data_IF_804201438230
#
_entry.id   IF_804201438230
#
_cell.length_a   1.000
_cell.length_b   1.000
_cell.length_c   1.000
_cell.angle_alpha   90.00
_cell.angle_beta   90.00
_cell.angle_gamma   90.00
#
_symmetry.space_group_name_H-M   'P 1'
#
loop_
_entity.id
_entity.type
_entity.pdbx_description
1 polymer ?
#
# COMPACT_ATOMS: atom_id res chain seq x y z
N UNK A 1 17.48 -11.40 -29.20
CA UNK A 1 18.31 -12.03 -28.63
C UNK A 1 18.52 -13.61 -29.03
N UNK A 2 19.24 -14.37 -29.26
CA UNK A 2 19.53 -15.85 -29.45
C UNK A 2 19.94 -16.39 -27.48
N UNK A 3 18.62 -17.52 -27.44
CA UNK A 3 19.03 -17.81 -26.43
C UNK A 3 20.26 -18.74 -25.77
N UNK A 4 20.83 -18.13 -24.59
CA UNK A 4 22.52 -18.84 -24.45
C UNK A 4 21.94 -19.71 -23.91
N UNK A 5 22.06 -20.86 -24.39
CA UNK A 5 22.49 -22.24 -24.32
C UNK A 5 22.95 -22.58 -22.85
N UNK A 6 21.74 -23.03 -21.92
CA UNK A 6 22.09 -23.32 -20.40
C UNK A 6 23.32 -24.36 -20.21
N UNK A 7 24.35 -24.07 -19.26
CA UNK A 7 25.23 -25.22 -19.27
C UNK A 7 24.99 -26.36 -18.17
N UNK A 8 25.13 -27.53 -18.88
CA UNK A 8 24.59 -28.67 -17.98
C UNK A 8 25.25 -28.92 -16.50
N UNK A 9 24.63 -29.34 -15.81
CA UNK A 9 25.01 -30.03 -14.34
C UNK A 9 26.54 -30.32 -14.49
N UNK A 10 26.98 -31.33 -15.16
CA UNK A 10 28.46 -31.92 -15.45
C UNK A 10 29.08 -30.62 -15.63
N UNK A 11 28.53 -30.14 -17.00
CA UNK A 11 29.65 -28.70 -17.27
C UNK A 11 29.83 -27.61 -16.07
N UNK A 12 28.86 -27.52 -15.23
CA UNK A 12 28.78 -26.44 -14.19
C UNK A 12 30.02 -27.12 -13.27
N UNK A 13 30.11 -28.76 -13.05
CA UNK A 13 30.73 -29.58 -12.08
C UNK A 13 31.81 -29.31 -12.05
N UNK A 14 32.51 -29.19 -13.35
CA UNK A 14 33.90 -29.33 -14.26
C UNK A 14 34.27 -28.16 -13.87
N UNK A 15 33.64 -26.66 -14.24
CA UNK A 15 34.11 -25.19 -14.01
C UNK A 15 34.13 -25.07 -12.36
N UNK A 16 33.63 -25.63 -11.45
CA UNK A 16 33.69 -25.26 -9.75
C UNK A 16 35.20 -25.94 -9.30
N UNK A 17 35.56 -27.75 -9.99
CA UNK A 17 36.67 -28.30 -10.23
C UNK A 17 38.12 -27.78 -10.28
N UNK A 18 37.61 -27.12 -11.56
CA UNK A 18 39.17 -26.53 -11.98
C UNK A 18 39.15 -25.51 -11.28
N UNK A 19 37.66 -24.60 -10.94
CA UNK A 19 38.49 -23.39 -9.89
C UNK A 19 39.57 -23.73 -8.70
N UNK A 20 38.84 -24.51 -8.36
CA UNK A 20 38.87 -24.86 -6.67
C UNK A 20 40.43 -25.37 -6.99
N UNK A 21 41.10 -26.14 -8.40
CA UNK A 21 42.27 -26.74 -8.55
C UNK A 21 43.37 -25.31 -9.47
N UNK A 22 43.29 -23.77 -8.93
CA UNK A 22 43.43 -22.98 -9.53
C UNK A 22 43.27 -22.00 -10.95
N UNK A 23 42.94 -23.11 -11.36
CA UNK A 23 42.73 -22.75 -13.19
C UNK A 23 42.21 -21.44 -13.25
N UNK A 24 42.59 -20.44 -14.38
CA UNK A 24 41.98 -19.13 -14.84
C UNK A 24 40.93 -19.26 -15.25
N UNK A 25 40.40 -17.99 -15.55
CA UNK A 25 38.74 -18.28 -15.62
C UNK A 25 39.02 -18.56 -17.54
N UNK A 26 40.04 -17.95 -18.03
CA UNK A 26 40.21 -17.78 -19.70
C UNK A 26 40.20 -19.68 -20.08
N UNK A 27 41.25 -20.23 -19.06
CA UNK A 27 41.23 -21.77 -19.36
C UNK A 27 40.50 -22.65 -18.85
N UNK A 28 39.20 -22.05 -17.98
CA UNK A 28 37.99 -22.97 -17.96
C UNK A 28 37.42 -22.71 -18.56
N UNK A 29 37.08 -21.44 -19.47
CA UNK A 29 36.23 -21.33 -20.88
C UNK A 29 36.73 -22.09 -21.73
N UNK A 30 37.95 -21.95 -21.95
CA UNK A 30 38.05 -22.94 -23.39
C UNK A 30 37.73 -24.56 -22.90
N UNK A 31 38.32 -24.81 -21.77
CA UNK A 31 38.50 -26.00 -21.46
C UNK A 31 36.80 -26.62 -21.56
N UNK A 32 35.98 -26.03 -21.11
CA UNK A 32 34.27 -26.15 -20.99
C UNK A 32 33.63 -25.71 -22.38
N UNK A 33 34.27 -25.13 -23.04
CA UNK A 33 33.10 -24.40 -24.84
C UNK A 33 32.46 -23.73 -24.16
N UNK A 34 32.75 -22.31 -23.28
CA UNK A 34 31.98 -21.59 -23.13
C UNK A 34 32.61 -20.11 -22.89
N UNK A 35 31.71 -18.93 -22.45
CA UNK A 35 32.63 -17.91 -22.40
C UNK A 35 32.71 -17.37 -20.67
N UNK A 36 33.95 -16.54 -21.06
CA UNK A 36 34.63 -16.24 -19.49
C UNK A 36 33.32 -15.76 -18.49
N UNK A 37 32.25 -14.99 -18.85
CA UNK A 37 31.52 -14.49 -18.48
C UNK A 37 30.34 -15.59 -17.64
N UNK A 38 30.04 -16.90 -18.55
CA UNK A 38 29.59 -18.34 -18.20
C UNK A 38 30.01 -18.40 -17.12
N UNK A 39 31.31 -18.38 -17.04
CA UNK A 39 32.19 -19.16 -16.17
C UNK A 39 32.58 -18.35 -14.56
N UNK A 40 32.43 -16.97 -14.97
CA UNK A 40 32.45 -16.70 -13.51
C UNK A 40 30.73 -16.21 -12.92
N UNK A 41 29.50 -15.99 -13.75
CA UNK A 41 28.23 -16.62 -13.26
C UNK A 41 27.79 -18.03 -12.85
N UNK A 42 28.87 -18.80 -13.25
CA UNK A 42 28.31 -20.37 -12.67
C UNK A 42 29.42 -20.19 -11.05
N UNK A 43 30.53 -19.84 -11.05
CA UNK A 43 31.16 -19.83 -9.81
C UNK A 43 30.45 -19.13 -8.98
N UNK A 44 29.84 -17.81 -8.91
CA UNK A 44 29.35 -16.88 -8.19
C UNK A 44 28.21 -17.15 -7.48
N UNK A 45 27.26 -17.82 -8.82
CA UNK A 45 26.04 -18.74 -8.47
C UNK A 45 26.50 -19.97 -7.15
N UNK A 46 27.45 -20.65 -7.67
CA UNK A 46 28.15 -22.04 -6.43
C UNK A 46 28.54 -21.36 -5.41
N UNK A 47 29.36 -20.38 -5.28
CA UNK A 47 29.81 -19.98 -3.81
C UNK A 47 28.59 -19.25 -3.14
N UNK A 48 27.41 -18.76 -3.77
CA UNK A 48 26.32 -18.16 -3.10
C UNK A 48 25.39 -19.33 -2.81
N UNK A 49 25.48 -20.55 -3.06
CA UNK A 49 24.20 -21.63 -3.10
C UNK A 49 24.88 -22.86 -2.70
N UNK A 50 26.43 -23.08 -2.17
CA UNK A 50 27.05 -24.25 -2.32
C UNK A 50 26.41 -25.23 -2.75
N UNK A 51 26.00 -25.16 -4.38
CA UNK A 51 25.74 -26.50 -5.16
C UNK A 51 25.77 -25.74 -6.53
N UNK A 52 25.91 -26.60 -7.27
CA UNK A 52 26.04 -26.27 -8.89
C UNK A 52 24.36 -26.59 -9.69
N UNK A 53 23.76 -27.11 -8.56
CA UNK A 53 22.14 -27.67 -9.12
C UNK A 53 21.29 -26.26 -9.11
N UNK A 54 20.47 -26.29 -9.93
CA UNK A 54 19.10 -25.08 -9.77
C UNK A 54 18.94 -25.69 -8.22
N UNK A 55 18.99 -24.69 -7.24
CA UNK A 55 17.47 -24.99 -6.17
C UNK A 55 16.32 -24.73 -6.65
N UNK A 56 15.77 -25.25 -6.12
CA UNK A 56 13.80 -25.49 -6.24
C UNK A 56 13.32 -23.87 -6.08
N UNK A 57 13.07 -23.11 -7.32
CA UNK A 57 12.76 -22.16 -6.91
C UNK A 57 11.62 -21.53 -6.07
N UNK A 58 11.73 -21.40 -4.76
CA UNK A 58 10.79 -20.81 -3.65
C UNK A 58 10.28 -19.88 -3.63
N UNK A 59 8.96 -20.27 -4.58
CA UNK A 59 8.09 -18.66 -5.00
C UNK A 59 8.68 -17.40 -5.36
N UNK A 60 7.94 -16.22 -5.05
CA UNK A 60 8.37 -15.09 -5.67
C UNK A 60 10.18 -14.65 -5.48
N UNK A 61 10.75 -14.24 -6.65
CA UNK A 61 12.56 -14.25 -6.35
C UNK A 61 12.67 -13.41 -5.38
N UNK A 62 13.96 -13.54 -4.85
CA UNK A 62 14.75 -13.23 -3.89
C UNK A 62 14.75 -11.60 -3.52
N UNK A 63 14.52 -11.42 -4.93
CA UNK A 63 14.46 -9.71 -5.09
C UNK A 63 13.86 -9.18 -6.35
N UNK A 64 13.00 -8.41 -6.00
CA UNK A 64 12.37 -7.94 -6.91
C UNK A 64 12.44 -6.85 -7.49
N UNK A 65 12.36 -6.66 -8.80
CA UNK A 65 12.83 -5.08 -9.54
C UNK A 65 12.34 -4.08 -9.50
N UNK A 66 12.41 -2.91 -9.24
CA UNK A 66 11.62 -1.56 -9.26
C UNK A 66 10.18 -1.98 -10.36
N UNK A 67 10.82 -2.24 -11.52
CA UNK A 67 9.62 -2.63 -12.49
C UNK A 67 8.58 -3.82 -12.05
N UNK A 68 9.03 -4.76 -11.33
CA UNK A 68 8.16 -6.09 -11.31
C UNK A 68 7.35 -5.60 -10.16
N UNK A 69 8.14 -4.79 -8.67
CA UNK A 69 7.18 -4.10 -7.32
C UNK A 69 6.63 -2.99 -8.49
N UNK A 70 6.77 -2.26 -8.95
CA UNK A 70 5.70 -1.25 -9.75
C UNK A 70 4.56 -1.77 -10.54
N UNK A 71 4.66 -2.66 -11.15
CA UNK A 71 3.58 -3.82 -11.69
C UNK A 71 2.39 -4.34 -10.73
N UNK A 72 3.21 -5.21 -9.43
CA UNK A 72 2.61 -5.88 -8.46
C UNK A 72 1.80 -4.85 -7.32
N UNK A 73 2.03 -3.70 -6.86
CA UNK A 73 1.45 -2.51 -6.71
C UNK A 73 0.41 -1.96 -7.58
N UNK A 74 0.54 -1.51 -8.77
CA UNK A 74 -0.08 -1.25 -9.81
C UNK A 74 -2.01 -2.19 -9.56
N UNK A 75 -1.22 -3.56 -9.66
CA UNK A 75 -2.32 -4.88 -9.36
C UNK A 75 -3.09 -4.66 -8.19
N UNK A 76 -2.37 -4.75 -7.33
CA UNK A 76 -2.90 -4.07 -5.87
C UNK A 76 -4.01 -3.48 -5.05
N UNK A 77 -3.56 -2.48 -6.03
CA UNK A 77 -4.09 -0.96 -5.73
C UNK A 77 -5.75 -0.85 -7.17
N UNK A 78 -4.95 -1.64 -8.34
CA UNK A 78 -6.13 -1.60 -9.35
C UNK A 78 -7.46 -2.16 -9.04
N UNK A 79 -7.08 -3.75 -8.16
CA UNK A 79 -8.10 -4.43 -7.31
C UNK A 79 -7.86 -4.66 -5.74
N UNK A 80 -8.09 -3.87 -5.25
CA UNK A 80 -7.62 -3.98 -3.75
C UNK A 80 -8.35 -5.49 -3.35
N UNK A 81 -9.79 -6.15 -3.90
CA UNK A 81 -10.07 -7.53 -3.33
C UNK A 81 -9.41 -8.12 -3.72
N UNK A 82 -8.37 -8.54 -4.67
CA UNK A 82 -7.63 -9.68 -5.02
C UNK A 82 -6.22 -9.84 -5.08
N UNK A 83 -5.98 -10.52 -4.26
CA UNK A 83 -5.05 -10.64 -3.46
C UNK A 83 -3.62 -12.20 -4.28
N UNK A 84 -3.01 -12.24 -4.58
CA UNK A 84 -2.38 -13.44 -5.52
C UNK A 84 -0.95 -14.33 -4.31
N UNK A 85 -1.03 -15.68 -4.51
CA UNK A 85 -0.58 -16.96 -3.92
C UNK A 85 0.72 -16.54 -2.82
N UNK A 86 1.26 -15.85 -3.27
CA UNK A 86 2.65 -15.46 -1.86
C UNK A 86 2.00 -14.40 -1.21
N UNK A 87 1.03 -13.42 -1.14
CA UNK A 87 -0.13 -12.78 -0.36
C UNK A 87 -0.89 -13.46 0.77
N UNK A 88 -1.03 -14.91 0.55
CA UNK A 88 -1.21 -15.71 1.29
C UNK A 88 -0.63 -15.77 2.97
N UNK A 89 0.64 -15.88 2.90
CA UNK A 89 1.59 -15.71 3.88
C UNK A 89 1.71 -14.25 5.21
N UNK A 90 0.52 -13.44 4.14
CA UNK A 90 0.73 -12.27 5.37
C UNK A 90 -0.51 -11.99 5.90
N UNK A 91 -1.01 -12.01 6.88
CA UNK A 91 -2.45 -11.69 7.64
C UNK A 91 -3.21 -10.37 7.21
N UNK A 92 -2.04 -9.60 7.44
CA UNK A 92 -1.96 -7.88 7.01
C UNK A 92 -3.28 -7.63 6.19
N UNK A 93 -2.51 -8.25 4.65
CA UNK A 93 -3.56 -8.06 3.74
C UNK A 93 -4.87 -8.68 3.68
N UNK A 94 -5.50 -9.72 4.63
CA UNK A 94 -6.24 -10.25 4.44
C UNK A 94 -7.24 -9.72 5.46
N UNK A 95 -6.47 -8.95 7.00
CA UNK A 95 -7.31 -8.10 7.56
C UNK A 95 -7.78 -6.83 7.33
N UNK A 96 -6.96 -5.96 6.45
CA UNK A 96 -6.91 -4.76 6.00
C UNK A 96 -7.94 -4.96 5.04
N UNK A 97 -8.45 -5.95 4.49
CA UNK A 97 -9.18 -6.66 3.47
C UNK A 97 -11.35 -6.77 3.57
N UNK A 98 -10.85 -7.41 5.24
CA UNK A 98 -11.67 -7.63 6.04
C UNK A 98 -12.34 -5.60 6.86
N UNK A 99 -11.56 -5.34 7.21
CA UNK A 99 -11.61 -3.86 7.67
C UNK A 99 -12.66 -2.76 6.80
N UNK A 100 -12.12 -3.50 5.44
CA UNK A 100 -13.13 -2.90 4.38
C UNK A 100 -13.97 -3.36 3.69
N UNK A 101 -14.70 -4.15 4.69
CA UNK A 101 -16.51 -4.94 4.54
C UNK A 101 -16.09 -6.18 3.55
N UNK A 102 -15.00 -6.65 3.15
CA UNK A 102 -15.07 -8.43 2.48
C UNK A 102 -15.77 -8.99 3.28
N UNK A 103 -16.58 -9.85 3.01
CA UNK A 103 -17.32 -11.18 2.95
C UNK A 103 -16.81 -12.56 2.25
N UNK A 104 -15.63 -12.14 0.84
CA UNK A 104 -14.99 -12.83 0.39
C UNK A 104 -13.14 -12.70 0.01
N UNK A 105 -12.67 -13.82 0.25
CA UNK A 105 -10.88 -13.79 -0.02
C UNK A 105 -10.62 -14.11 -1.23
N UNK A 106 -10.40 -13.94 -1.75
CA UNK A 106 -9.37 -14.51 -3.14
C UNK A 106 -7.95 -15.01 -3.07
N UNK A 107 -7.29 -16.08 -3.30
CA UNK A 107 -6.01 -16.00 -3.67
C UNK A 107 -5.77 -17.20 -4.63
N UNK A 108 -5.98 -16.69 -5.89
CA UNK A 108 -5.46 -17.40 -7.43
C UNK A 108 -4.09 -17.64 -6.82
N UNK A 109 -3.87 -18.80 -7.29
CA UNK A 109 -2.03 -19.60 -6.60
C UNK A 109 -1.10 -20.55 -7.78
N UNK A 110 -0.28 -20.64 -7.40
CA UNK A 110 0.49 -21.24 -7.97
C UNK A 110 1.75 -22.17 -7.07
N UNK A 111 1.34 -23.01 -6.04
CA UNK A 111 2.59 -22.97 -4.72
C UNK A 111 2.72 -24.48 -5.45
N UNK A 112 4.47 -24.28 -5.14
CA UNK A 112 4.97 -25.17 -4.96
C UNK A 112 4.67 -26.87 -4.54
N UNK A 113 4.35 -27.53 -5.09
CA UNK A 113 4.07 -29.13 -4.29
C UNK A 113 5.00 -29.41 -2.77
N UNK A 114 6.07 -28.98 -2.48
CA UNK A 114 6.58 -29.11 -0.81
C UNK A 114 6.20 -27.95 -0.60
N UNK A 115 6.16 -26.97 -0.66
CA UNK A 115 5.24 -25.79 0.20
C UNK A 115 3.73 -25.82 0.36
N UNK A 116 2.91 -26.35 -0.96
CA UNK A 116 1.81 -26.50 -0.65
C UNK A 116 1.35 -27.55 0.11
N UNK A 117 1.98 -28.19 0.03
CA UNK A 117 1.97 -29.73 1.18
C UNK A 117 1.73 -29.40 3.10
N UNK A 118 3.11 -28.11 3.12
CA UNK A 118 2.83 -27.96 4.12
C UNK A 118 2.01 -26.60 4.48
N UNK A 119 1.44 -26.04 3.82
CA UNK A 119 0.86 -24.72 4.06
C UNK A 119 -0.78 -24.37 3.44
N UNK A 120 -0.84 -24.92 2.26
CA UNK A 120 -1.93 -24.96 1.35
C UNK A 120 -3.35 -24.46 2.50
N UNK A 121 -3.43 -25.75 2.77
CA UNK A 121 -5.02 -25.80 2.77
C UNK A 121 -4.52 -25.00 4.65
N UNK A 122 -3.85 -25.08 5.59
CA UNK A 122 -3.39 -23.89 6.82
C UNK A 122 -3.62 -23.01 6.68
N UNK A 123 -3.06 -22.19 5.69
CA UNK A 123 -3.37 -20.91 5.62
C UNK A 123 -4.35 -20.56 5.04
N UNK A 124 -4.97 -20.98 4.17
CA UNK A 124 -5.82 -20.56 2.92
C UNK A 124 -7.37 -20.40 4.45
N UNK A 125 -7.46 -21.90 4.70
CA UNK A 125 -8.39 -22.24 6.68
C UNK A 125 -8.09 -21.01 7.53
N UNK A 126 -7.01 -20.89 8.06
CA UNK A 126 -6.74 -19.40 8.93
C UNK A 126 -6.96 -18.25 8.35
N UNK A 127 -6.52 -17.70 7.03
CA UNK A 127 -7.41 -16.73 6.54
C UNK A 127 -9.04 -16.56 6.48
N UNK A 128 -10.04 -17.63 6.27
CA UNK A 128 -11.01 -17.36 6.29
C UNK A 128 -11.62 -17.81 7.87
N UNK A 129 -11.01 -18.03 8.74
CA UNK A 129 -11.31 -18.15 10.05
C UNK A 129 -10.96 -16.69 10.99
N UNK A 130 -9.73 -16.19 10.87
CA UNK A 130 -9.47 -14.86 11.49
C UNK A 130 -9.62 -13.52 10.55
N UNK A 131 -10.66 -14.20 9.96
CA UNK A 131 -11.25 -12.63 9.01
C UNK A 131 -12.59 -12.77 9.09
N UNK A 132 -12.94 -14.65 9.18
CA UNK A 132 -14.29 -14.44 9.11
C UNK A 132 -14.83 -14.61 7.83
N UNK A 133 -14.34 -14.79 6.67
CA UNK A 133 -14.83 -14.46 5.31
C UNK A 133 -15.14 -15.59 4.41
N UNK A 134 -15.42 -16.00 3.71
CA UNK A 134 -15.28 -17.13 2.58
C UNK A 134 -13.86 -16.67 1.78
N UNK A 135 -13.29 -17.77 1.56
CA UNK A 135 -12.03 -17.85 0.82
C UNK A 135 -11.86 -18.97 -0.34
N UNK A 136 -11.93 -17.97 -1.26
CA UNK A 136 -11.48 -18.65 -2.56
C UNK A 136 -10.34 -18.93 -3.39
N UNK A 137 -9.63 -20.58 -3.34
CA UNK A 137 -8.36 -20.27 -3.73
C UNK A 137 -8.25 -21.17 -5.02
N UNK A 138 -8.21 -20.61 -6.42
CA UNK A 138 -8.19 -21.38 -7.44
C UNK A 138 -6.52 -21.46 -7.35
N UNK A 139 -6.05 -22.44 -7.93
CA UNK A 139 -4.96 -23.37 -7.93
C UNK A 139 -4.27 -23.86 -9.43
N UNK A 140 -3.03 -23.67 -10.26
CA UNK A 140 -2.68 -24.42 -10.78
C UNK A 140 -2.01 -25.69 -10.23
N UNK A 141 -2.17 -26.82 -10.99
CA UNK A 141 -1.92 -27.96 -10.29
C UNK A 141 -0.62 -29.29 -11.72
N UNK A 142 -0.17 -30.34 -11.14
CA UNK A 142 0.30 -30.86 -11.81
C UNK A 142 1.83 -30.64 -12.74
N UNK A 143 2.16 -31.09 -13.76
CA UNK A 143 3.70 -30.59 -13.85
C UNK A 143 3.80 -29.51 -15.21
N UNK A 144 4.21 -28.65 -14.83
CA UNK A 144 4.23 -27.46 -16.17
C UNK A 144 5.09 -27.69 -17.25
N UNK A 145 6.45 -28.03 -16.32
CA UNK A 145 7.70 -28.85 -17.53
C UNK A 145 8.78 -29.10 -16.39
N UNK A 146 9.14 -29.75 -17.39
CA UNK A 146 10.78 -30.47 -16.31
C UNK A 146 11.90 -30.22 -15.06
N UNK A 147 10.94 -28.37 -14.61
CA UNK A 147 11.53 -28.16 -13.42
C UNK A 147 10.31 -27.33 -12.87
N UNK A 148 9.03 -27.51 -13.00
CA UNK A 148 8.07 -26.73 -12.43
C UNK A 148 6.55 -27.61 -12.25
N UNK A 149 6.49 -28.02 -11.16
CA UNK A 149 4.78 -28.42 -10.93
C UNK A 149 4.45 -27.66 -9.71
N UNK A 150 3.25 -27.65 -9.35
CA UNK A 150 2.33 -26.61 -8.76
C UNK A 150 1.44 -27.73 -8.32
N UNK A 151 1.08 -27.22 -6.64
CA UNK A 151 0.33 -28.40 -5.53
C UNK A 151 -0.90 -28.58 -6.20
N UNK A 152 -1.77 -27.51 -6.58
CA UNK A 152 -3.23 -27.78 -7.09
C UNK A 152 -3.83 -27.46 -5.64
N UNK A 153 -4.89 -28.82 -5.46
CA UNK A 153 -5.82 -28.45 -4.46
C UNK A 153 -6.54 -27.23 -4.56
N UNK A 154 -6.90 -26.41 -5.68
CA UNK A 154 -7.80 -25.72 -5.69
C UNK A 154 -9.34 -25.86 -4.86
N UNK A 155 -9.78 -24.88 -3.97
CA UNK A 155 -10.36 -25.24 -2.75
C UNK A 155 -11.50 -23.63 -2.54
N UNK A 156 -12.58 -24.07 -1.73
CA UNK A 156 -13.41 -22.53 -1.20
C UNK A 156 -13.52 -23.28 0.44
N UNK A 157 -13.27 -22.40 1.03
CA UNK A 157 -13.21 -22.32 2.67
C UNK A 157 -14.46 -21.44 2.99
N UNK A 158 -15.05 -21.79 3.91
CA UNK A 158 -16.28 -20.86 4.82
C UNK A 158 -15.57 -19.87 5.83
N UNK A 159 -17.21 -19.00 6.35
CA UNK A 159 -16.03 -18.37 7.30
C UNK A 159 -15.54 -19.10 8.76
N UNK A 160 -16.26 -20.35 8.83
CA UNK A 160 -15.77 -21.05 9.92
C UNK A 160 -14.30 -22.25 9.96
N UNK A 161 -13.99 -21.92 8.54
CA UNK A 161 -12.55 -22.48 8.64
C UNK A 161 -12.61 -23.81 7.87
N UNK A 162 -14.08 -24.27 7.36
CA UNK A 162 -14.27 -25.67 6.75
C UNK A 162 -14.08 -25.63 5.51
N UNK A 163 -13.30 -26.31 4.69
CA UNK A 163 -13.13 -26.62 3.23
C UNK A 163 -14.99 -27.28 2.95
N UNK A 164 -15.28 -26.09 1.77
CA UNK A 164 -16.82 -26.79 1.48
C UNK A 164 -16.63 -27.20 0.15
N UNK A 165 -15.85 -26.99 -0.66
CA UNK A 165 -15.49 -27.58 -1.91
C UNK A 165 -14.25 -27.63 -2.17
N UNK A 166 -13.66 -28.62 -2.91
CA UNK A 166 -12.24 -28.90 -3.73
C UNK A 166 -11.99 -29.69 -4.73
N UNK A 167 -11.00 -29.16 -5.29
CA UNK A 167 -11.11 -30.39 -6.86
C UNK A 167 -10.19 -31.13 -6.70
N UNK A 168 -10.12 -32.46 -7.21
CA UNK A 168 -9.33 -33.75 -7.09
C UNK A 168 -8.11 -33.20 -7.69
N UNK A 169 -7.19 -33.99 -7.91
CA UNK A 169 -5.95 -34.30 -8.67
C UNK A 169 -6.01 -33.74 -9.63
N UNK A 170 -5.31 -33.34 -10.99
CA UNK A 170 -5.84 -32.99 -12.11
C UNK A 170 -6.50 -31.56 -12.41
N UNK A 171 -6.70 -31.62 -13.40
CA UNK A 171 -7.52 -30.28 -13.80
C UNK A 171 -8.99 -30.33 -14.43
N UNK A 172 -9.64 -29.55 -13.20
CA UNK A 172 -11.26 -29.69 -12.33
C UNK A 172 -11.56 -28.60 -12.16
N UNK A 173 -12.66 -28.65 -11.65
CA UNK A 173 -13.68 -26.88 -11.09
C UNK A 173 -14.90 -27.31 -9.78
N UNK A 174 -14.35 -27.02 -8.78
CA UNK A 174 -14.82 -27.25 -7.31
C UNK A 174 -16.01 -25.82 -7.63
N UNK A 175 -17.22 -26.34 -7.20
CA UNK A 175 -18.31 -25.53 -6.97
C UNK A 175 -19.16 -25.12 -5.44
N UNK A 176 -19.19 -24.20 -5.29
CA UNK A 176 -19.99 -23.93 -3.67
C UNK A 176 -20.91 -23.07 -3.87
N UNK A 177 -21.84 -23.20 -2.39
CA UNK A 177 -23.04 -22.16 -2.47
C UNK A 177 -22.46 -20.94 -1.45
N UNK A 178 -22.51 -19.88 -1.28
CA UNK A 178 -21.84 -18.64 -0.55
C UNK A 178 -23.04 -18.37 -0.12
N UNK A 179 -22.91 -18.09 1.28
CA UNK A 179 -23.92 -17.94 2.08
C UNK A 179 -23.96 -17.01 3.05
N UNK A 180 -24.67 -15.64 2.51
CA UNK A 180 -23.88 -14.44 3.18
C UNK A 180 -24.47 -13.72 5.07
N UNK A 181 -25.79 -14.83 5.01
CA UNK A 181 -26.36 -14.82 6.14
C UNK A 181 -25.60 -15.67 7.37
N UNK A 182 -25.08 -16.86 6.77
CA UNK A 182 -24.23 -17.43 7.92
C UNK A 182 -22.91 -16.81 8.36
N UNK A 183 -22.46 -16.11 7.23
CA UNK A 183 -21.54 -15.39 7.19
C UNK A 183 -21.35 -14.21 8.19
N UNK A 184 -22.81 -13.26 8.54
CA UNK A 184 -23.28 -12.42 9.21
C UNK A 184 -23.54 -13.06 10.61
N UNK A 185 -24.21 -14.05 10.50
CA UNK A 185 -24.59 -14.39 12.21
C UNK A 185 -23.36 -15.33 12.68
N UNK A 186 -21.69 -15.73 11.94
CA UNK A 186 -20.97 -15.84 12.69
C UNK A 186 -20.05 -14.86 13.31
N UNK A 187 -20.41 -14.11 12.69
CA UNK A 187 -19.49 -12.13 12.84
C UNK A 187 -20.71 -11.55 14.20
N UNK A 188 -21.83 -12.03 13.88
CA UNK A 188 -22.57 -11.98 15.23
C UNK A 188 -22.66 -12.52 16.66
N UNK A 189 -22.19 -14.00 16.21
CA UNK A 189 -22.20 -15.18 17.58
C UNK A 189 -20.65 -14.84 18.06
N UNK A 190 -19.75 -14.72 16.94
CA UNK A 190 -18.41 -14.82 17.74
C UNK A 190 -17.52 -13.24 16.85
N UNK A 191 -17.82 -11.83 17.80
CA UNK A 191 -17.57 -10.56 17.11
C UNK A 191 -16.31 -10.38 17.33
N UNK A 192 -15.01 -11.43 16.79
CA UNK A 192 -13.87 -11.08 16.71
C UNK A 192 -13.44 -10.02 16.61
N UNK A 193 -13.66 -8.75 15.67
CA UNK A 193 -13.59 -7.64 14.77
C UNK A 193 -13.30 -6.79 16.08
N UNK A 194 -14.46 -7.03 16.65
CA UNK A 194 -14.65 -6.11 17.68
C UNK A 194 -13.99 -5.92 19.37
N UNK A 195 -13.21 -7.21 19.14
CA UNK A 195 -12.62 -7.52 20.37
C UNK A 195 -11.28 -7.05 19.97
N UNK A 196 -10.65 -6.48 19.01
CA UNK A 196 -9.09 -6.16 18.53
C UNK A 196 -9.07 -5.06 19.80
N UNK A 197 -7.72 -5.11 19.61
CA UNK A 197 -6.81 -4.22 21.02
C UNK A 197 -6.29 -2.54 20.08
N UNK A 198 -7.07 -2.18 19.72
CA UNK A 198 -6.21 -0.78 18.71
C UNK A 198 -5.43 0.09 19.75
N UNK A 199 -5.60 -0.07 21.03
CA UNK A 199 -4.53 0.71 21.97
C UNK A 199 -3.21 -0.27 22.35
N UNK A 200 -3.45 -1.47 21.95
CA UNK A 200 -2.04 -2.07 21.76
C UNK A 200 -1.14 -2.12 20.53
N UNK A 201 -2.01 -2.50 19.44
CA UNK A 201 -1.85 -2.41 18.16
C UNK A 201 -2.58 -2.00 17.04
N UNK A 202 -2.41 -0.91 15.92
CA UNK A 202 -2.80 -0.74 14.73
C UNK A 202 -3.07 -1.54 13.61
N UNK A 203 -3.93 -2.34 12.73
CA UNK A 203 -3.33 -2.30 11.83
C UNK A 203 -3.48 -1.24 10.21
N UNK A 204 -2.80 -1.44 9.27
CA UNK A 204 -2.11 -0.71 8.33
C UNK A 204 -3.65 -0.11 7.77
N UNK A 205 -3.65 1.64 7.96
CA UNK A 205 -4.51 2.28 7.99
C UNK A 205 -4.19 3.65 6.20
N UNK A 206 -5.30 4.14 6.25
CA UNK A 206 -4.94 5.48 5.43
C UNK A 206 -4.47 4.50 4.20
N UNK A 207 -5.86 3.69 3.38
CA UNK A 207 -6.39 3.75 1.79
C UNK A 207 -6.44 5.28 1.24
N UNK A 208 -6.11 5.38 -0.07
CA UNK A 208 -6.76 6.21 -0.30
C UNK A 208 -7.59 6.40 -0.98
N UNK A 209 -8.57 6.68 -1.02
CA UNK A 209 -10.22 6.52 -1.69
C UNK A 209 -9.81 7.54 -3.25
N UNK A 210 -10.75 7.31 -4.04
CA UNK A 210 -11.09 8.06 -4.83
C UNK A 210 -11.67 9.77 -4.83
N UNK A 211 -11.33 10.54 -5.76
CA UNK A 211 -12.14 12.10 -5.23
C UNK A 211 -13.71 11.84 -4.99
N UNK A 212 -13.85 12.66 -4.07
CA UNK A 212 -15.69 12.78 -4.24
C UNK A 212 -16.11 13.38 -5.11
N UNK A 213 -17.23 13.20 -5.24
CA UNK A 213 -18.12 13.79 -6.21
C UNK A 213 -17.87 15.69 -5.27
N UNK A 214 -18.11 16.35 -6.14
CA UNK A 214 -17.76 17.60 -6.63
C UNK A 214 -18.73 18.52 -5.82
N UNK A 215 -20.14 18.06 -5.62
CA UNK A 215 -20.91 18.25 -4.91
C UNK A 215 -21.03 18.04 -3.23
N UNK A 216 -20.19 16.47 -3.13
CA UNK A 216 -20.03 16.28 -2.01
C UNK A 216 -20.12 17.01 -0.66
N UNK A 217 -20.63 16.70 0.59
CA UNK A 217 -20.11 17.41 1.49
C UNK A 217 -19.73 16.57 2.88
N UNK A 218 -18.94 17.67 3.24
CA UNK A 218 -17.87 16.95 4.40
C UNK A 218 -18.05 17.99 5.88
N UNK A 219 -18.26 17.51 6.75
CA UNK A 219 -18.34 18.44 8.23
C UNK A 219 -16.80 18.88 8.43
N UNK A 220 -16.72 19.80 8.91
CA UNK A 220 -15.47 20.28 9.05
C UNK A 220 -15.65 21.62 10.58
N UNK A 221 -15.93 20.95 12.15
CA UNK A 221 -17.13 21.91 13.13
C UNK A 221 -17.39 22.58 12.45
N UNK A 222 -17.88 23.89 12.39
CA UNK A 222 -18.70 24.49 11.97
C UNK A 222 -19.11 24.89 10.69
N UNK A 223 -18.55 24.31 9.64
CA UNK A 223 -18.54 24.62 8.10
C UNK A 223 -18.43 22.94 7.82
N UNK A 224 -19.12 23.31 6.46
CA UNK A 224 -19.28 22.22 5.67
C UNK A 224 -18.05 22.72 4.10
N UNK A 225 -17.27 21.73 3.78
CA UNK A 225 -16.54 21.85 2.92
C UNK A 225 -17.25 20.50 1.52
N UNK A 226 -17.13 21.44 0.57
CA UNK A 226 -17.19 20.51 -0.83
C UNK A 226 -16.33 19.68 -1.32
N UNK A 227 -16.46 18.88 -1.90
CA UNK A 227 -15.85 17.52 -2.80
C UNK A 227 -14.93 18.47 -3.47
N UNK A 228 -15.29 19.08 -4.14
CA UNK A 228 -14.22 19.87 -5.41
C UNK A 228 -13.23 20.60 -4.66
N UNK A 229 -13.35 20.99 -2.96
CA UNK A 229 -11.83 21.31 -2.39
C UNK A 229 -11.05 20.38 -1.64
N UNK A 230 -11.89 18.92 -1.68
CA UNK A 230 -10.79 17.86 -1.76
C UNK A 230 -9.97 17.58 -2.32
N UNK A 231 -8.84 17.11 -2.37
CA UNK A 231 -7.57 16.55 -3.51
C UNK A 231 -6.92 15.45 -3.04
N UNK A 232 -7.05 15.25 -1.55
CA UNK A 232 -7.21 13.98 -1.27
C UNK A 232 -7.83 12.86 -0.03
N UNK A 233 -8.62 12.33 0.08
CA UNK A 233 -8.81 11.53 1.45
C UNK A 233 -8.60 9.88 1.48
N UNK A 234 -9.22 9.69 2.84
CA UNK A 234 -8.72 8.28 2.77
C UNK A 234 -10.15 7.68 3.23
N UNK A 235 -10.45 6.64 4.11
CA UNK A 235 -11.97 6.31 4.80
C UNK A 235 -12.03 6.99 6.67
N UNK A 236 -10.85 8.02 6.92
CA UNK A 236 -10.61 8.30 8.36
C UNK A 236 -10.81 9.68 8.00
N UNK A 237 -10.28 10.40 7.43
CA UNK A 237 -9.27 11.61 7.25
C UNK A 237 -9.50 12.34 5.70
N UNK A 238 -9.47 13.53 5.76
CA UNK A 238 -9.87 14.28 4.55
C UNK A 238 -8.90 15.33 4.68
N UNK A 239 -8.15 15.98 3.19
CA UNK A 239 -7.50 16.97 3.13
C UNK A 239 -8.25 17.77 1.51
N UNK A 240 -7.79 19.17 2.35
CA UNK A 240 -8.43 19.78 1.59
C UNK A 240 -8.03 21.86 1.54
N UNK A 241 -7.82 22.27 0.39
CA UNK A 241 -7.29 23.77 0.46
C UNK A 241 -8.23 24.39 1.28
N UNK A 242 -7.10 25.56 1.67
CA UNK A 242 -7.67 26.33 2.78
C UNK A 242 -8.24 27.58 2.24
N UNK A 243 -9.62 28.31 2.48
CA UNK A 243 -10.13 29.44 2.10
C UNK A 243 -9.45 30.75 2.82
N UNK A 244 -8.53 30.83 3.89
CA UNK A 244 -7.45 31.20 4.50
C UNK A 244 -6.29 31.31 4.41
N UNK A 245 -5.32 31.88 3.74
CA UNK A 245 -3.95 31.01 3.81
C UNK A 245 -3.29 31.89 4.74
N UNK A 246 -1.78 31.18 5.18
CA UNK A 246 -1.07 31.38 6.38
C UNK A 246 -0.23 32.68 5.71
N UNK A 247 0.43 31.93 4.46
CA UNK A 247 1.60 32.63 3.60
C UNK A 247 0.77 33.06 2.28
N UNK A 248 0.64 34.33 2.33
CA UNK A 248 0.39 35.17 1.22
C UNK A 248 1.59 35.09 -0.17
N UNK A 249 1.36 34.40 -1.15
CA UNK A 249 2.61 34.16 -1.96
C UNK A 249 2.40 35.14 -3.52
N UNK A 250 3.07 35.53 -3.72
CA UNK A 250 3.48 36.52 -4.88
C UNK A 250 4.34 35.76 -5.84
N UNK A 251 4.81 34.55 -5.67
CA UNK A 251 5.30 33.27 -6.30
C UNK A 251 4.79 32.60 -7.16
N UNK A 252 4.58 32.61 -8.28
CA UNK A 252 3.92 31.65 -9.80
C UNK A 252 2.17 32.00 -9.58
N UNK A 253 1.70 31.45 -10.44
CA UNK A 253 0.10 31.75 -10.66
C UNK A 253 -0.80 30.77 -10.18
N UNK A 254 -0.02 29.85 -9.01
CA UNK A 254 -0.84 29.13 -7.67
C UNK A 254 -0.37 29.52 -6.23
N UNK A 255 -1.31 30.22 -5.86
CA UNK A 255 -1.26 30.77 -4.58
C UNK A 255 -2.59 30.53 -4.46
N UNK A 256 -2.80 30.18 -2.87
CA UNK A 256 -1.83 30.51 -1.66
C UNK A 256 -1.23 29.43 -0.68
N UNK A 257 0.02 28.79 -0.53
CA UNK A 257 0.53 28.18 0.56
C UNK A 257 0.47 27.69 1.79
N UNK A 258 -0.94 27.40 2.45
CA UNK A 258 -1.88 26.63 3.18
C UNK A 258 -2.95 25.62 2.81
N UNK A 259 -2.69 24.32 3.27
CA UNK A 259 -3.58 23.23 2.82
C UNK A 259 -3.90 22.70 4.60
N UNK A 260 -4.98 22.18 4.74
CA UNK A 260 -5.49 21.54 5.49
C UNK A 260 -6.19 20.36 5.29
N UNK A 261 -5.60 18.81 7.07
CA UNK A 261 -5.76 17.90 6.66
C UNK A 261 -6.93 17.78 8.01
N UNK A 262 -7.98 16.76 8.16
CA UNK A 262 -8.69 16.86 9.13
C UNK A 262 -9.06 15.69 9.76
N UNK A 263 -9.37 15.07 10.62
CA UNK A 263 -9.87 13.76 10.63
C UNK A 263 -11.43 13.63 9.82
N UNK A 264 -12.52 12.55 9.10
CA UNK A 264 -13.34 12.81 8.80
C UNK A 264 -14.58 12.63 9.67
N UNK A 265 -14.31 11.93 10.92
CA UNK A 265 -15.34 12.03 12.32
C UNK A 265 -14.44 13.51 12.99
N UNK A 266 -15.65 14.35 13.61
CA UNK A 266 -15.76 15.24 13.98
C UNK A 266 -14.83 14.84 15.57
N UNK A 267 -13.59 15.69 16.08
CA UNK A 267 -13.00 15.49 17.20
C UNK A 267 -12.44 16.80 17.62
N UNK A 268 -12.66 17.30 18.82
CA UNK A 268 -12.31 18.85 19.03
C UNK A 268 -11.02 18.66 19.06
N UNK A 269 -10.60 17.65 20.07
CA UNK A 269 -9.01 17.98 20.28
C UNK A 269 -8.32 16.20 20.04
N UNK A 270 -6.98 16.38 19.95
CA UNK A 270 -6.37 15.44 19.74
C UNK A 270 -6.00 14.15 20.54
N UNK A 271 -6.78 13.87 21.68
CA UNK A 271 -6.82 13.55 22.33
C UNK A 271 -8.55 12.40 22.43
N UNK A 272 -9.20 13.33 21.54
CA UNK A 272 -10.54 12.87 21.24
C UNK A 272 -10.19 11.65 19.93
N UNK A 273 -8.92 11.55 19.43
CA UNK A 273 -8.61 10.59 18.19
C UNK A 273 -8.55 9.04 18.95
N UNK A 274 -8.93 8.03 18.05
CA UNK A 274 -8.49 6.65 18.08
C UNK A 274 -7.20 6.15 17.60
N UNK A 275 -6.70 5.55 17.85
CA UNK A 275 -4.77 5.27 17.72
C UNK A 275 -5.10 5.26 16.16
N UNK A 276 -6.52 4.53 15.89
CA UNK A 276 -6.10 4.26 13.60
C UNK A 276 -6.64 6.00 13.47
N UNK A 277 -7.19 6.98 13.92
CA UNK A 277 -7.62 8.21 13.12
C UNK A 277 -5.96 9.13 13.36
N UNK A 278 -5.17 9.09 15.14
CA UNK A 278 -4.49 9.55 14.83
C UNK A 278 -3.29 9.09 13.50
N UNK A 279 -3.22 7.85 13.73
CA UNK A 279 -2.33 7.12 12.48
C UNK A 279 -2.93 7.43 11.55
N UNK A 280 -4.15 7.29 10.92
CA UNK A 280 -4.09 7.92 9.53
C UNK A 280 -4.29 8.72 8.70
N UNK A 281 -4.51 10.11 9.97
CA UNK A 281 -4.20 11.40 9.70
C UNK A 281 -2.55 12.08 9.53
N UNK A 282 -1.94 11.45 10.47
CA UNK A 282 -0.31 11.87 9.74
C UNK A 282 0.01 10.65 9.13
N UNK A 283 -0.43 9.87 8.61
CA UNK A 283 -0.19 9.14 7.29
C UNK A 283 -0.35 9.93 6.29
N UNK A 284 -1.81 11.11 6.52
CA UNK A 284 -2.68 11.57 5.27
C UNK A 284 -1.39 12.37 5.05
N UNK A 285 -1.00 13.51 5.80
CA UNK A 285 0.00 14.79 6.13
C UNK A 285 0.90 14.30 5.57
N UNK A 286 2.24 13.41 6.02
CA UNK A 286 3.02 13.00 5.16
C UNK A 286 2.66 12.39 3.48
N UNK A 287 1.88 12.33 3.05
CA UNK A 287 1.58 12.12 1.41
C UNK A 287 1.24 13.56 0.85
N UNK A 288 -0.08 14.42 1.94
CA UNK A 288 0.06 16.08 1.19
C UNK A 288 1.67 16.65 1.22
N UNK A 289 2.30 16.42 1.94
CA UNK A 289 4.08 17.07 2.18
C UNK A 289 4.14 16.61 1.00
N UNK A 290 4.53 15.05 0.09
CA UNK A 290 4.81 14.84 -1.02
C UNK A 290 4.38 15.44 -2.16
N UNK A 291 2.71 15.95 -1.89
CA UNK A 291 2.06 16.69 -2.85
C UNK A 291 2.93 17.63 -3.28
N UNK A 292 2.71 18.49 -2.30
CA UNK A 292 3.21 20.21 -2.10
C UNK A 292 4.43 20.21 -2.42
N UNK A 293 5.64 19.07 -2.36
CA UNK A 293 6.99 19.41 -2.59
C UNK A 293 7.21 19.41 -3.29
N UNK A 294 6.66 18.59 -4.49
CA UNK A 294 6.99 18.31 -5.87
C UNK A 294 6.05 19.78 -6.39
N UNK A 295 5.15 20.24 -5.75
CA UNK A 295 4.44 21.20 -6.61
C UNK A 295 4.75 22.73 -6.13
N UNK A 296 5.21 23.09 -4.99
CA UNK A 296 6.17 23.80 -4.59
C UNK A 296 7.84 24.33 -4.85
N UNK A 297 8.58 22.62 -5.13
CA UNK A 297 9.73 22.59 -5.12
C UNK A 297 10.40 22.98 -4.08
N UNK A 298 9.73 22.19 -2.85
CA UNK A 298 10.81 22.44 -1.57
C UNK A 298 10.68 20.66 -0.81
N UNK A 299 11.29 21.14 0.32
CA UNK A 299 11.37 19.73 1.30
C UNK A 299 11.22 20.35 2.89
N UNK A 300 11.09 21.94 2.92
CA UNK A 300 10.76 22.07 4.17
C UNK A 300 9.50 22.63 4.39
N UNK A 301 8.79 22.23 5.79
CA UNK A 301 7.36 22.42 5.87
C UNK A 301 7.50 22.66 7.29
N UNK A 302 6.26 23.93 7.78
CA UNK A 302 5.54 23.88 8.81
C UNK A 302 4.49 23.07 9.17
N UNK A 303 4.45 22.49 10.32
CA UNK A 303 3.16 21.39 10.17
C UNK A 303 2.75 21.68 11.66
N UNK A 304 1.91 22.19 11.68
CA UNK A 304 1.21 22.51 13.40
C UNK A 304 -0.43 22.21 13.48
N UNK A 305 -0.59 22.12 14.44
CA UNK A 305 -1.80 21.86 15.07
C UNK A 305 -2.58 22.71 16.31
N UNK A 306 -3.49 23.37 16.38
CA UNK A 306 -3.95 24.30 17.20
C UNK A 306 -4.85 23.57 18.21
N UNK A 307 -4.69 22.66 19.20
CA UNK A 307 -5.47 22.16 19.91
C UNK A 307 -5.96 22.75 21.11
N UNK A 308 -7.12 23.15 21.08
CA UNK A 308 -7.96 24.28 22.16
C UNK A 308 -8.03 25.44 22.08
N UNK A 309 -9.15 26.47 21.97
CA UNK A 309 -9.25 27.61 22.25
C UNK A 309 -7.66 28.53 22.34
N UNK A 310 -7.30 28.22 22.97
CA UNK A 310 -5.78 28.53 23.84
C UNK A 310 -5.21 28.68 22.91
N UNK A 311 -4.67 27.51 22.48
CA UNK A 311 -3.95 27.44 21.35
C UNK A 311 -3.49 28.06 20.11
N UNK A 312 -4.90 28.48 19.71
CA UNK A 312 -5.17 29.48 18.40
C UNK A 312 -6.72 28.82 17.95
N UNK A 313 -6.89 27.46 18.31
CA UNK A 313 -8.15 26.71 16.87
C UNK A 313 -9.15 27.46 17.10
N UNK A 314 -9.90 27.98 15.77
CA UNK A 314 -10.78 28.76 15.63
C UNK A 314 -11.99 27.87 15.16
N UNK A 315 -11.72 26.77 14.53
CA UNK A 315 -12.93 25.45 14.17
C UNK A 315 -12.39 24.59 14.81
N UNK A 316 -14.31 24.17 15.90
CA UNK A 316 -13.11 23.04 16.34
C UNK A 316 -13.80 21.97 16.12
N UNK A 317 -12.46 21.36 15.26
CA UNK A 317 -12.27 20.18 14.98
C UNK A 317 -11.08 19.58 14.83
N UNK A 318 -10.43 18.64 14.77
CA UNK A 318 -8.71 18.79 15.09
C UNK A 318 -8.72 19.09 13.21
N UNK A 319 -7.69 19.69 12.95
CA UNK A 319 -7.04 19.96 11.69
C UNK A 319 -5.23 20.36 11.83
N UNK A 320 -4.86 19.69 10.76
CA UNK A 320 -3.48 19.98 10.51
C UNK A 320 -2.90 21.48 9.46
N UNK A 321 -2.49 22.23 10.04
CA UNK A 321 -1.91 23.12 8.85
C UNK A 321 -0.55 22.73 8.14
N UNK A 322 -0.23 22.53 7.01
CA UNK A 322 0.68 21.63 6.34
C UNK A 322 1.20 23.14 4.74
N UNK A 323 2.22 23.74 5.87
CA UNK A 323 2.58 25.17 4.83
C UNK A 323 3.52 24.92 4.47
N UNK A 324 4.12 24.32 3.24
CA UNK A 324 5.56 24.39 2.15
C UNK A 324 6.57 25.73 2.76
N UNK A 325 7.39 25.83 2.97
CA UNK A 325 8.91 26.83 3.49
C UNK A 325 9.47 26.79 2.39
N UNK A 326 9.97 27.52 2.30
CA UNK A 326 11.48 28.49 1.16
C UNK A 326 11.83 29.51 1.96
N UNK A 327 13.07 29.19 1.74
CA UNK A 327 14.23 30.39 2.17
C UNK A 327 13.43 32.07 1.62
N UNK A 328 13.46 32.75 2.58
CA UNK A 328 13.41 34.21 2.41
C UNK A 328 11.59 34.36 1.81
N UNK A 329 10.93 33.14 2.36
CA UNK A 329 8.89 33.30 2.56
C UNK A 329 8.87 34.08 3.91
N UNK A 330 9.55 34.52 5.08
CA UNK A 330 8.92 34.93 6.27
C UNK A 330 10.70 35.75 6.41
N UNK A 331 11.09 36.81 7.40
CA UNK A 331 12.13 37.59 7.68
C UNK A 331 12.78 36.66 8.67
N UNK A 332 11.77 35.97 9.46
CA UNK A 332 11.97 35.26 10.71
C UNK A 332 11.43 34.23 10.45
N UNK A 333 11.70 32.79 10.25
CA UNK A 333 11.34 31.37 10.75
C UNK A 333 9.88 31.07 11.57
N UNK A 334 9.99 31.64 12.79
CA UNK A 334 9.32 32.00 14.02
C UNK A 334 8.04 33.23 13.79
N UNK A 335 8.35 33.91 12.71
CA UNK A 335 7.23 34.87 12.47
C UNK A 335 5.52 34.36 12.20
N UNK A 336 5.91 32.92 11.61
CA UNK A 336 4.75 31.91 10.95
C UNK A 336 3.71 31.75 12.06
N UNK A 337 4.58 31.67 13.52
CA UNK A 337 3.48 31.27 15.05
C UNK A 337 2.72 32.73 14.87
N UNK A 338 2.80 34.17 14.92
CA UNK A 338 1.93 35.42 14.91
C UNK A 338 1.51 35.10 13.38
N UNK A 339 1.58 34.65 12.02
CA UNK A 339 0.60 34.44 11.14
C UNK A 339 -0.67 33.60 11.19
N UNK A 340 -0.22 32.07 11.58
CA UNK A 340 -1.13 31.29 12.10
C UNK A 340 -1.92 32.34 13.66
N UNK A 341 -1.25 32.80 14.23
CA UNK A 341 -1.94 33.75 14.99
C UNK A 341 -3.72 34.69 14.55
N UNK A 342 -2.62 35.45 13.68
CA UNK A 342 -3.54 36.46 12.79
C UNK A 342 -4.17 36.03 11.33
N UNK A 343 -4.40 34.85 11.19
CA UNK A 343 -5.25 34.34 10.19
C UNK A 343 -5.87 34.05 11.71
N UNK A 344 -7.46 33.54 11.84
CA UNK A 344 -8.53 33.71 10.26
C UNK A 344 -8.58 35.24 11.16
N UNK A 345 -8.27 35.80 11.86
CA UNK A 345 -8.51 36.83 12.94
C UNK A 345 -8.57 38.39 12.11
N UNK A 346 -9.45 39.22 13.17
CA UNK A 346 -9.35 40.58 12.36
C UNK A 346 -10.35 41.33 11.36
N UNK A 347 -10.47 42.69 11.14
CA UNK A 347 -11.01 43.05 10.11
C UNK A 347 -10.73 42.92 8.41
N UNK A 348 -9.40 43.00 8.27
CA UNK A 348 -8.66 42.65 6.66
C UNK A 348 -8.51 41.36 6.20
N UNK A 349 -9.67 40.88 6.54
CA UNK A 349 -9.46 39.43 5.62
C UNK A 349 -9.63 39.20 4.57
N UNK A 350 -8.39 39.45 3.50
CA UNK A 350 -9.08 38.54 2.27
C UNK A 350 -9.19 37.40 2.04
N UNK A 351 -10.96 36.87 2.11
CA UNK A 351 -10.93 35.62 1.37
C UNK A 351 -10.60 35.31 -0.30
N UNK A 352 -10.24 34.25 -0.20
CA UNK A 352 -10.01 33.48 -1.61
C UNK A 352 -11.18 33.39 -2.35
N UNK A 353 -11.44 33.66 -3.61
CA UNK A 353 -12.74 32.95 -4.48
C UNK A 353 -12.67 31.74 -4.59
N UNK A 354 -13.94 31.08 -4.82
CA UNK A 354 -14.24 29.96 -4.37
C UNK A 354 -13.56 29.25 -6.17
N UNK A 355 -13.65 30.19 -7.25
CA UNK A 355 -12.85 29.72 -7.89
C UNK A 355 -11.30 29.44 -8.29
N UNK A 356 -10.32 29.99 -7.57
CA UNK A 356 -9.02 29.88 -7.43
C UNK A 356 -8.63 28.46 -6.49
N UNK A 357 -9.64 28.34 -5.41
CA UNK A 357 -10.31 27.35 -4.27
C UNK A 357 -9.99 26.39 -5.55
N UNK A 358 -10.86 26.13 -6.80
CA UNK A 358 -11.43 24.79 -7.42
C UNK A 358 -9.64 24.18 -7.85
N UNK A 359 -9.14 25.81 -8.69
CA UNK A 359 -8.09 25.48 -9.60
C UNK A 359 -6.73 24.81 -8.83
N UNK A 360 -6.96 25.69 -7.85
CA UNK A 360 -5.79 25.06 -6.81
C UNK A 360 -5.98 23.23 -6.52
N UNK A 361 -7.06 23.27 -6.11
CA UNK A 361 -7.49 21.63 -5.64
C UNK A 361 -7.52 20.60 -7.08
N UNK A 362 -7.46 20.67 -8.35
CA UNK A 362 -7.50 20.19 -9.40
C UNK A 362 -6.08 20.09 -9.79
N UNK A 363 -5.38 21.09 -9.47
CA UNK A 363 -3.72 21.11 -9.67
C UNK A 363 -3.25 20.27 -8.49
N UNK A 364 -3.41 20.10 -7.21
CA UNK A 364 -3.12 19.23 -6.34
C UNK A 364 -4.21 17.75 -6.80
N UNK A 365 -5.09 17.24 -7.04
CA UNK A 365 -5.71 15.99 -7.55
C UNK A 365 -4.54 15.62 -9.00
N UNK A 366 -4.47 16.61 -9.65
CA UNK A 366 -3.28 15.67 -10.74
C UNK A 366 -2.22 15.47 -10.26
N UNK A 367 -1.74 15.92 -9.55
CA UNK A 367 -0.29 15.61 -8.60
C UNK A 367 -0.24 14.62 -8.11
N UNK A 368 -1.18 14.70 -6.88
CA UNK A 368 -1.74 13.34 -6.17
C UNK A 368 -1.96 12.46 -6.82
N UNK A 369 -2.84 12.01 -8.09
CA UNK A 369 -3.43 11.20 -8.92
C UNK A 369 -1.35 10.08 -9.28
N UNK A 370 -0.50 11.17 -9.86
CA UNK A 370 0.17 10.81 -10.30
C UNK A 370 1.52 10.13 -9.14
N UNK A 371 1.80 10.62 -8.21
CA UNK A 371 2.39 10.22 -7.43
C UNK A 371 1.72 9.04 -6.77
N UNK A 372 0.43 8.87 -6.69
CA UNK A 372 -0.34 7.33 -5.79
C UNK A 372 -0.71 6.60 -6.64
N UNK A 373 -1.35 7.18 -7.34
CA UNK A 373 -2.30 5.93 -8.21
C UNK A 373 -3.52 6.07 -7.87
N UNK A 374 -4.28 7.41 -7.30
CA UNK A 374 -5.62 7.37 -6.85
C UNK A 374 -6.52 6.71 -7.27
N UNK A 375 -7.61 5.89 -7.30
CA UNK A 375 -8.54 5.21 -7.85
C UNK A 375 -9.66 6.10 -8.77
N UNK A 376 -9.75 5.70 -9.86
CA UNK A 376 -10.84 6.63 -10.29
C UNK A 376 -12.22 7.12 -9.80
#
# INVERSE_FOLDING_TARGET
>A
MGKVAELSSASKNIIVRLRNRGTSYSNIANAVGTSKSTVYFTLKNYRTRGSTGSLPRSGRPRVTTGRVDKVIRRMSVSNPRLTACYDLRFPEMSLALRERGAEILTFPSAFTVSTGLAHWEVLLRARAIETQCYVIAAAQTGIHNSNRSSYGHAMIVDPWGRVIAQCREGTDVAVAKVDLEYLRKIRQEMPVHSHRRPDVYSLPCGHLQSFPRDDAEFQFGQVLIKGKMLFMRTSMSMAFVNKKCVLSGRILFLSPLNVLASPIREAKHLQDLTPMELQDLFTLVQRVQKVLGVVYSTQSFTVTVQDGPHAGQTIQHVHVHILPRKEGDLANNDDIYDRLEKHDKGHDIQWREEEEMVQECEHLRSIASSLYSIPS
#
